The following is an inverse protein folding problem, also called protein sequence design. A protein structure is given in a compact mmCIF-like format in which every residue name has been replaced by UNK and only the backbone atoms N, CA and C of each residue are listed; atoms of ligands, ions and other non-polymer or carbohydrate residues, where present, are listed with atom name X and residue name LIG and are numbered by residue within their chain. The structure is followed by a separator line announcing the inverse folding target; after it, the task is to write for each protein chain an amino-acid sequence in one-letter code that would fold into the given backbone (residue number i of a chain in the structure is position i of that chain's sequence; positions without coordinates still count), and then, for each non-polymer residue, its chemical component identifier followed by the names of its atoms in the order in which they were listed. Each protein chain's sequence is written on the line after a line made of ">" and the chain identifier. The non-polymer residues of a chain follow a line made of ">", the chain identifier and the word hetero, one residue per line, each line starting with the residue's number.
data_IF_645582624842
#
_entry.id   IF_645582624842
#
_cell.length_a   1.000
_cell.length_b   1.000
_cell.length_c   1.000
_cell.angle_alpha   90.00
_cell.angle_beta   90.00
_cell.angle_gamma   90.00
#
_symmetry.space_group_name_H-M   'P 1'
#
loop_
_entity.id
_entity.type
_entity.pdbx_description
1 polymer ?
#
# COMPACT_ATOMS: atom_id res chain seq x y z
N UNK A 1 1.74 -1.74 -18.78
CA UNK A 1 0.65 -1.74 -18.05
C UNK A 1 0.76 -0.27 -17.09
N UNK A 2 -0.05 -0.04 -17.18
CA UNK A 2 -0.63 1.04 -15.98
C UNK A 2 -1.66 1.03 -14.93
N UNK A 3 -2.00 1.21 -14.28
CA UNK A 3 -3.24 1.80 -12.93
C UNK A 3 -4.39 1.81 -13.95
N UNK A 4 -5.79 1.40 -13.78
CA UNK A 4 -6.32 2.46 -14.33
C UNK A 4 -7.16 2.93 -13.06
N UNK A 5 -7.72 4.28 -13.56
CA UNK A 5 -8.09 4.71 -12.70
C UNK A 5 -9.65 5.71 -13.01
N UNK A 6 -10.77 6.03 -11.75
CA UNK A 6 -11.83 6.56 -12.79
C UNK A 6 -11.20 8.05 -12.77
N UNK A 7 -11.81 9.53 -13.08
CA UNK A 7 -11.55 10.82 -13.03
C UNK A 7 -11.31 11.50 -11.80
N UNK A 8 -11.42 10.71 -10.75
CA UNK A 8 -11.00 10.93 -9.26
C UNK A 8 -9.86 10.11 -9.01
N UNK A 9 -9.22 9.84 -9.73
CA UNK A 9 -7.57 8.80 -9.47
C UNK A 9 -8.43 7.97 -8.69
N UNK A 10 -9.56 7.18 -8.46
CA UNK A 10 -9.92 6.21 -7.50
C UNK A 10 -9.42 4.99 -8.74
N UNK A 11 -8.65 3.91 -8.28
CA UNK A 11 -8.15 2.85 -9.04
C UNK A 11 -9.42 1.94 -9.04
N UNK A 12 -9.76 1.13 -10.76
CA UNK A 12 -11.16 0.11 -10.68
C UNK A 12 -11.01 -1.00 -10.67
N UNK A 13 -9.53 -1.31 -10.17
CA UNK A 13 -9.09 -2.86 -10.22
C UNK A 13 -10.13 -3.43 -8.49
N UNK A 14 -10.42 -4.32 -8.96
CA UNK A 14 -10.99 -5.37 -7.75
C UNK A 14 -9.86 -5.83 -6.79
N UNK A 15 -9.95 -5.72 -5.58
CA UNK A 15 -8.92 -6.68 -4.25
C UNK A 15 -9.41 -7.29 -3.94
N UNK A 16 -9.55 -8.56 -4.25
CA UNK A 16 -10.31 -9.53 -4.12
C UNK A 16 -11.49 -10.07 -4.69
N UNK A 17 -12.41 -10.75 -3.57
CA UNK A 17 -14.08 -10.15 -3.72
C UNK A 17 -14.72 -10.26 -2.68
N UNK A 18 -15.97 -10.05 -2.48
CA UNK A 18 -16.74 -9.72 -1.09
C UNK A 18 -16.84 -11.08 -0.09
N UNK A 19 -16.50 -12.33 -0.75
CA UNK A 19 -16.17 -13.29 0.12
C UNK A 19 -14.73 -13.31 0.84
N UNK A 20 -13.96 -12.87 0.23
CA UNK A 20 -12.74 -12.43 0.20
C UNK A 20 -11.74 -11.84 0.01
N UNK A 21 -11.65 -10.03 0.66
CA UNK A 21 -11.46 -8.93 0.28
C UNK A 21 -10.11 -8.67 0.23
N UNK A 22 -9.37 -9.80 -0.28
CA UNK A 22 -7.84 -9.51 0.03
C UNK A 22 -7.02 -10.41 -1.43
N UNK A 23 -5.96 -9.33 -1.62
CA UNK A 23 -5.21 -9.69 -2.74
C UNK A 23 -3.88 -9.13 -2.06
N UNK A 24 -3.18 -10.40 -2.68
CA UNK A 24 -1.30 -10.42 -3.17
C UNK A 24 -0.86 -9.96 -4.19
N UNK A 25 -0.42 -9.62 -4.82
CA UNK A 25 0.14 -9.52 -6.31
C UNK A 25 1.68 -9.58 -5.61
N UNK A 26 2.60 -10.22 -6.94
CA UNK A 26 4.00 -9.78 -7.16
C UNK A 26 4.17 -8.99 -8.24
N UNK A 27 4.87 -8.06 -8.02
CA UNK A 27 4.89 -6.60 -9.38
C UNK A 27 6.35 -6.60 -9.52
N UNK A 28 6.87 -5.53 -10.39
CA UNK A 28 8.27 -5.30 -10.69
C UNK A 28 7.54 -3.82 -11.34
N UNK A 29 8.35 -3.06 -11.09
CA UNK A 29 8.30 -1.64 -11.69
C UNK A 29 8.64 -1.27 -13.35
N UNK A 30 9.26 -2.42 -13.47
CA UNK A 30 9.51 -2.37 -14.96
C UNK A 30 8.52 -2.91 -16.12
N UNK A 31 7.37 -3.70 -15.19
CA UNK A 31 6.03 -3.75 -16.03
C UNK A 31 5.11 -2.69 -16.33
N UNK A 32 5.49 -1.60 -15.37
CA UNK A 32 5.01 -0.78 -16.23
C UNK A 32 5.79 0.80 -16.86
N UNK A 33 4.66 1.39 -17.92
CA UNK A 33 5.84 2.02 -19.15
C UNK A 33 6.71 2.52 -18.70
N UNK A 34 6.78 3.43 -18.32
CA UNK A 34 7.22 4.52 -17.73
C UNK A 34 8.47 4.12 -16.15
N UNK A 35 8.11 2.56 -16.00
CA UNK A 35 8.87 2.34 -14.84
C UNK A 35 8.06 3.21 -13.74
N UNK A 36 6.88 3.44 -13.36
CA UNK A 36 5.82 3.98 -12.68
C UNK A 36 4.76 3.60 -12.58
N UNK A 37 4.03 3.76 -11.05
CA UNK A 37 2.70 3.73 -11.49
C UNK A 37 2.38 4.36 -10.84
N UNK A 38 1.35 5.02 -11.30
CA UNK A 38 0.78 6.58 -11.79
C UNK A 38 -0.37 6.66 -10.37
N UNK A 39 -0.22 7.95 -9.39
CA UNK A 39 -0.82 8.20 -8.58
C UNK A 39 -2.65 7.70 -8.73
N UNK A 40 -2.91 7.14 -7.58
CA UNK A 40 -4.32 6.49 -7.48
C UNK A 40 -5.03 5.99 -5.93
N UNK A 41 -6.11 5.67 -5.43
CA UNK A 41 -6.16 5.68 -3.90
C UNK A 41 -7.70 4.54 -4.27
N UNK A 42 -7.38 4.02 -3.24
CA UNK A 42 -8.47 2.56 -3.07
C UNK A 42 -8.88 2.93 -1.58
N UNK A 43 -9.97 1.95 -1.66
CA UNK A 43 -10.81 1.81 0.27
C UNK A 43 -9.81 1.16 1.10
N UNK A 44 -8.88 -0.18 -0.01
CA UNK A 44 -8.83 -0.91 0.83
C UNK A 44 -7.25 -0.32 1.71
N UNK A 45 -6.94 -0.96 2.39
CA UNK A 45 -5.29 -1.15 3.58
C UNK A 45 -4.45 -1.59 2.34
N UNK A 46 -3.29 -0.98 2.25
CA UNK A 46 -2.27 -1.33 1.50
C UNK A 46 -0.84 -1.85 2.26
N UNK A 47 -0.67 -2.96 2.11
CA UNK A 47 0.82 -3.15 2.88
C UNK A 47 1.93 -3.22 1.64
N UNK A 48 3.25 -2.89 1.26
CA UNK A 48 3.78 -2.80 0.24
C UNK A 48 4.74 -3.60 0.70
N UNK A 49 5.71 -4.71 0.82
CA UNK A 49 7.17 -5.14 1.00
C UNK A 49 7.99 -4.94 -0.08
N UNK A 50 8.99 -4.31 -0.36
CA UNK A 50 9.90 -4.04 -1.10
C UNK A 50 10.89 -5.34 -1.18
N UNK A 51 11.02 -6.35 -2.40
CA UNK A 51 11.80 -7.83 -1.87
C UNK A 51 12.87 -7.58 -2.63
N UNK A 52 12.99 -6.53 -3.89
CA UNK A 52 14.64 -6.29 -4.31
C UNK A 52 14.25 -5.27 -5.08
N UNK A 53 15.81 -4.15 -4.67
CA UNK A 53 15.85 -2.91 -5.29
C UNK A 53 15.62 -1.88 -4.20
N UNK A 54 15.11 -0.69 -5.20
CA UNK A 54 14.68 0.72 -4.61
C UNK A 54 13.82 1.33 -5.32
N UNK A 55 12.74 2.04 -4.33
CA UNK A 55 11.68 2.37 -5.17
C UNK A 55 11.56 4.05 -4.27
N UNK A 56 11.02 4.86 -5.11
CA UNK A 56 10.69 6.17 -4.59
C UNK A 56 9.37 6.15 -4.59
N UNK A 57 8.66 5.82 -3.56
CA UNK A 57 7.32 5.77 -3.31
C UNK A 57 6.72 7.35 -2.41
N UNK A 58 5.82 7.73 -3.10
CA UNK A 58 4.90 9.17 -2.04
C UNK A 58 3.66 8.16 -2.06
N UNK A 59 3.23 9.10 -1.15
CA UNK A 59 1.87 8.79 -0.24
C UNK A 59 1.74 10.45 0.23
N UNK A 60 0.63 11.11 -0.63
CA UNK A 60 0.09 12.43 -0.24
C UNK A 60 0.91 13.43 -0.43
N UNK A 61 1.74 14.02 0.44
CA UNK A 61 2.93 14.90 0.70
C UNK A 61 4.39 14.44 0.55
N UNK A 62 4.16 13.19 1.38
CA UNK A 62 5.22 12.57 1.68
C UNK A 62 5.80 11.46 0.63
N UNK A 63 7.21 11.72 0.72
CA UNK A 63 8.06 10.83 -0.14
C UNK A 63 8.72 10.12 1.01
N UNK A 64 9.09 8.46 0.32
CA UNK A 64 9.83 7.32 0.75
C UNK A 64 10.67 6.79 0.16
N UNK A 65 11.82 6.55 0.09
CA UNK A 65 13.17 5.97 -0.48
C UNK A 65 12.57 5.10 -0.06
N UNK A 66 12.35 3.70 -0.23
CA UNK A 66 12.49 2.27 0.33
C UNK A 66 13.36 1.36 -0.54
N UNK A 67 13.84 0.59 0.17
CA UNK A 67 14.98 -0.38 0.05
C UNK A 67 14.28 -1.80 0.14
N UNK A 68 14.96 -2.65 -0.29
CA UNK A 68 15.18 -4.30 -0.10
C UNK A 68 14.90 -4.09 1.58
N UNK A 69 13.81 -4.36 1.63
CA UNK A 69 13.71 -5.14 3.25
C UNK A 69 12.38 -4.25 3.77
N UNK A 70 12.31 -3.15 3.21
CA UNK A 70 11.50 -2.27 3.73
C UNK A 70 9.78 -2.79 3.55
N UNK A 71 9.14 -2.49 4.15
CA UNK A 71 7.35 -2.12 4.43
C UNK A 71 6.96 -1.04 4.61
N UNK A 72 5.78 -0.67 3.70
CA UNK A 72 5.13 0.66 3.84
C UNK A 72 3.73 -0.11 3.86
N UNK A 73 3.04 0.78 5.30
CA UNK A 73 1.64 0.90 5.09
C UNK A 73 0.85 1.81 4.65
N UNK A 74 -0.37 1.68 3.67
CA UNK A 74 -0.76 2.83 3.30
C UNK A 74 -2.06 2.92 4.06
N UNK A 75 -2.65 3.90 4.29
CA UNK A 75 -3.76 3.61 4.97
C UNK A 75 -5.23 3.74 3.55
N UNK A 76 -6.31 3.78 3.86
CA UNK A 76 -7.18 3.37 3.22
C UNK A 76 -7.83 5.22 2.60
N UNK A 77 -7.89 4.91 1.13
CA UNK A 77 -8.10 6.30 0.67
C UNK A 77 -7.05 6.98 0.45
N UNK A 78 -5.77 6.71 0.83
CA UNK A 78 -4.41 7.63 0.41
C UNK A 78 -3.94 7.24 -0.87
N UNK A 79 -3.77 8.84 -1.52
CA UNK A 79 -3.72 8.89 -2.64
C UNK A 79 -1.44 8.47 -3.14
N UNK A 80 -1.31 7.21 -3.41
CA UNK A 80 -0.02 6.86 -3.83
C UNK A 80 0.73 6.79 -5.28
N UNK A 81 1.52 6.47 -5.13
CA UNK A 81 2.26 6.39 -6.72
C UNK A 81 4.04 5.74 -5.92
N UNK A 82 4.62 5.11 -7.66
CA UNK A 82 5.68 4.88 -7.11
C UNK A 82 6.48 4.38 -8.46
N UNK A 83 7.63 5.27 -7.94
CA UNK A 83 8.48 5.16 -9.18
C UNK A 83 10.18 4.64 -8.89
N UNK A 84 10.53 4.46 -10.09
CA UNK A 84 12.22 3.71 -10.29
C UNK A 84 12.93 4.48 -9.99
N UNK A 85 14.46 4.44 -9.15
CA UNK A 85 15.37 4.96 -8.53
C UNK A 85 16.45 4.98 -9.85
N UNK A 86 17.55 5.59 -10.09
CA UNK A 86 18.01 5.62 -10.75
C UNK A 86 17.70 4.42 -12.17
N UNK A 87 16.69 4.43 -12.79
CA UNK A 87 16.19 3.72 -13.73
C UNK A 87 16.58 1.99 -13.29
N UNK A 88 16.58 1.40 -12.14
CA UNK A 88 16.94 0.55 -11.75
C UNK A 88 15.48 -0.10 -11.83
N UNK A 89 14.80 -1.74 -11.69
CA UNK A 89 14.09 -2.04 -11.62
C UNK A 89 13.61 -2.23 -9.64
N UNK A 90 12.92 -2.52 -9.36
CA UNK A 90 12.50 -2.97 -8.40
C UNK A 90 11.33 -4.18 -8.29
N UNK A 91 11.14 -5.15 -7.29
CA UNK A 91 10.20 -5.91 -7.47
C UNK A 91 9.72 -5.98 -6.19
N UNK A 92 8.51 -5.94 -5.86
CA UNK A 92 7.67 -5.64 -4.64
C UNK A 92 6.62 -6.22 -4.10
N UNK A 93 5.87 -6.46 -3.48
CA UNK A 93 4.64 -7.49 -2.91
C UNK A 93 3.81 -6.51 -2.46
N UNK A 94 2.63 -5.84 -3.34
CA UNK A 94 1.65 -5.16 -2.29
C UNK A 94 0.46 -6.51 -1.67
N UNK A 95 0.29 -6.14 -0.94
CA UNK A 95 -0.79 -6.90 -0.18
C UNK A 95 -1.92 -5.74 0.46
N UNK A 96 -3.03 -6.31 -0.20
CA UNK A 96 -4.44 -5.07 -0.35
C UNK A 96 -5.24 -5.72 0.09
N UNK A 97 -6.38 -5.19 1.64
CA UNK A 97 -7.52 -5.83 1.87
C UNK A 97 -8.51 -4.47 2.55
N UNK A 98 -9.22 -5.28 2.76
CA UNK A 98 -10.70 -4.81 2.97
C UNK A 98 -10.23 -4.68 4.38
N UNK A 99 -10.27 -3.29 5.86
CA UNK A 99 -10.16 -3.83 7.15
C UNK A 99 -11.41 -4.60 7.91
N UNK A 100 -12.65 -4.81 6.85
CA UNK A 100 -13.36 -5.89 7.40
C UNK A 100 -12.91 -7.25 8.01
N UNK A 101 -11.35 -7.47 7.20
CA UNK A 101 -11.03 -8.78 7.21
C UNK A 101 -10.37 -8.81 9.05
N UNK A 102 -10.48 -7.84 9.64
CA UNK A 102 -9.44 -7.44 10.54
C UNK A 102 -10.58 -7.39 11.75
N UNK A 103 -11.85 -6.29 11.48
CA UNK A 103 -12.70 -6.05 12.45
C UNK A 103 -13.80 -6.66 12.88
N UNK A 104 -13.91 -8.27 12.62
CA UNK A 104 -15.04 -9.33 12.60
C UNK A 104 -16.09 -8.82 11.95
N UNK A 105 -17.17 -7.52 12.69
CA UNK A 105 -18.25 -7.43 12.67
C UNK A 105 -18.56 -5.84 13.10
N UNK A 106 -19.48 -5.28 11.82
CA UNK A 106 -19.66 -3.85 12.35
C UNK A 106 -19.51 -3.59 13.75
N UNK A 107 -19.14 -2.07 14.41
CA UNK A 107 -19.19 -1.90 15.42
C UNK A 107 -18.74 -3.05 16.03
N UNK A 108 -18.18 -3.74 16.24
CA UNK A 108 -17.05 -4.63 16.90
C UNK A 108 -16.23 -4.15 18.05
N UNK A 109 -15.30 -4.23 19.03
CA UNK A 109 -14.76 -3.53 19.61
C UNK A 109 -13.49 -3.48 19.08
N UNK A 110 -12.93 -4.29 18.28
CA UNK A 110 -12.00 -4.72 17.27
C UNK A 110 -11.62 -2.80 16.47
N UNK A 111 -13.40 -3.58 15.99
CA UNK A 111 -13.65 -2.19 14.88
C UNK A 111 -12.76 -0.62 15.35
N UNK A 112 -13.89 -0.78 16.62
CA UNK A 112 -14.29 0.80 16.90
C UNK A 112 -13.44 1.45 17.70
N UNK A 113 -12.15 0.49 18.27
CA UNK A 113 -11.19 0.48 19.11
C UNK A 113 -10.12 0.58 18.43
N UNK A 114 -10.11 0.24 17.92
CA UNK A 114 -8.58 -0.22 16.85
C UNK A 114 -8.34 -0.10 15.54
N UNK A 115 -9.64 -0.32 14.76
CA UNK A 115 -9.59 -0.15 13.20
C UNK A 115 -9.56 1.26 12.72
N UNK A 116 -11.29 1.75 13.19
CA UNK A 116 -11.63 2.82 12.89
C UNK A 116 -10.69 3.70 12.94
N UNK A 117 -10.24 3.82 14.34
CA UNK A 117 -9.58 5.21 14.62
C UNK A 117 -8.12 5.42 13.72
N UNK A 118 -7.59 4.31 13.06
CA UNK A 118 -6.60 4.20 12.39
C UNK A 118 -6.99 4.57 10.78
N UNK A 119 -7.97 3.91 10.03
CA UNK A 119 -8.72 4.34 8.46
C UNK A 119 -9.45 5.49 8.48
N UNK A 120 -9.28 5.94 9.46
CA UNK A 120 -10.32 7.49 9.54
C UNK A 120 -9.12 8.51 9.79
N UNK A 121 -8.29 8.66 10.25
CA UNK A 121 -6.93 9.53 10.36
C UNK A 121 -6.27 9.69 9.02
N UNK A 122 -7.08 10.68 8.78
CA UNK A 122 -6.65 11.91 8.27
C UNK A 122 -5.04 12.21 7.91
N UNK A 123 -4.78 12.63 9.32
CA UNK A 123 -2.90 12.92 9.73
C UNK A 123 -2.15 11.58 10.05
N UNK A 124 -2.79 10.36 9.53
CA UNK A 124 -1.99 8.87 9.11
C UNK A 124 -1.92 8.71 7.57
N UNK A 125 -1.35 8.87 6.89
CA UNK A 125 -1.82 8.14 5.10
C UNK A 125 -0.71 7.42 5.35
N UNK A 126 0.31 7.21 5.97
CA UNK A 126 1.34 5.77 5.75
C UNK A 126 2.15 5.82 6.87
N UNK A 127 2.78 4.73 7.02
CA UNK A 127 3.78 3.93 8.21
C UNK A 127 5.03 3.72 7.04
N UNK A 128 5.74 3.88 7.00
CA UNK A 128 7.21 3.48 6.69
C UNK A 128 7.87 2.22 7.85
N UNK A 129 8.19 0.97 7.39
CA UNK A 129 8.59 0.66 8.69
C UNK A 129 9.85 -0.02 8.06
N UNK A 130 11.27 0.48 8.33
CA UNK A 130 12.22 0.47 7.92
C UNK A 130 13.16 -0.69 9.14
N UNK A 131 14.44 -1.57 8.35
CA UNK A 131 14.71 -2.78 9.02
C UNK A 131 15.58 -1.84 10.55
N UNK A 132 15.67 -0.60 10.42
CA UNK A 132 16.35 0.17 11.81
C UNK A 132 15.42 -0.43 12.93
N UNK A 133 14.32 -0.53 13.20
CA UNK A 133 13.27 -1.23 13.96
C UNK A 133 13.77 -2.42 14.68
N UNK A 134 14.10 -2.08 15.98
CA UNK A 134 14.16 -3.41 16.76
C UNK A 134 13.67 -4.70 16.71
N UNK A 135 11.95 -4.25 16.02
CA UNK A 135 10.79 -5.13 16.52
C UNK A 135 10.34 -5.43 14.76
N UNK A 136 10.97 -5.54 13.98
CA UNK A 136 11.00 -5.66 12.33
C UNK A 136 11.77 -6.87 12.07
N UNK A 137 12.83 -7.30 13.12
CA UNK A 137 14.12 -8.11 12.86
C UNK A 137 14.03 -10.19 12.53
N UNK A 138 12.67 -10.07 13.93
CA UNK A 138 12.40 -11.84 13.53
C UNK A 138 11.78 -11.84 12.20
N UNK A 139 11.40 -10.89 11.74
CA UNK A 139 10.76 -11.57 10.16
C UNK A 139 11.68 -11.29 9.07
#
# INVERSE_FOLDING_TARGET
>A
MQIITNQFQKELKQHGNEQFPFLVSYQKLSEYESGSFMWHWHPEIEITYVQKGTMCYKVNHMVYHLKEGDIVFNNSGALHSGTMENQKDCAYIPVTFDSRLIYGFFQSTVNSKYVDPVIQDSMLPAICIDQSEPWHKPF
#
